data_IF_285407629041
#
_entry.id   IF_285407629041
#
_cell.length_a   1.000
_cell.length_b   1.000
_cell.length_c   1.000
_cell.angle_alpha   90.00
_cell.angle_beta   90.00
_cell.angle_gamma   90.00
#
_symmetry.space_group_name_H-M   'P 1'
#
loop_
_entity.id
_entity.type
_entity.pdbx_description
1 polymer ?
#
# COMPACT_ATOMS: atom_id res chain seq x y z
N UNK A 1 -22.36 65.86 -28.85
CA UNK A 1 -22.36 64.99 -28.06
C UNK A 1 -21.92 64.18 -28.74
N UNK A 2 -21.16 63.32 -29.51
CA UNK A 2 -20.46 61.93 -30.06
C UNK A 2 -21.23 60.98 -28.49
N UNK A 3 -22.21 60.17 -29.28
CA UNK A 3 -22.01 58.63 -28.01
C UNK A 3 -21.15 58.37 -28.80
N UNK A 4 -19.57 57.58 -28.63
CA UNK A 4 -19.27 56.72 -29.24
C UNK A 4 -20.12 55.21 -28.82
N UNK A 5 -19.68 54.54 -30.14
CA UNK A 5 -20.23 53.05 -29.43
C UNK A 5 -19.49 52.24 -28.32
N UNK A 6 -20.32 51.79 -28.08
CA UNK A 6 -19.47 51.12 -26.99
C UNK A 6 -19.10 49.83 -27.57
N UNK A 7 -17.11 50.03 -27.01
CA UNK A 7 -16.14 49.45 -26.91
C UNK A 7 -16.59 48.04 -27.13
N UNK A 8 -16.13 47.22 -28.20
CA UNK A 8 -17.10 45.66 -28.35
C UNK A 8 -15.88 44.66 -27.13
N UNK A 9 -16.95 44.32 -26.45
CA UNK A 9 -16.45 43.17 -24.84
C UNK A 9 -15.69 42.53 -25.17
N UNK A 10 -15.09 42.25 -26.63
CA UNK A 10 -13.19 41.37 -27.13
C UNK A 10 -12.06 41.96 -27.13
N UNK A 11 -12.12 43.08 -26.65
CA UNK A 11 -10.83 43.74 -26.87
C UNK A 11 -10.38 44.50 -25.40
N UNK A 12 -11.02 44.01 -24.02
CA UNK A 12 -10.86 44.36 -23.06
C UNK A 12 -9.77 43.42 -22.59
N UNK A 13 -8.52 43.73 -21.68
CA UNK A 13 -7.58 42.71 -21.61
C UNK A 13 -7.96 41.86 -20.67
N UNK A 14 -8.37 42.52 -19.36
CA UNK A 14 -9.19 41.82 -17.99
C UNK A 14 -10.09 40.70 -18.20
N UNK A 15 -10.82 41.14 -19.67
CA UNK A 15 -11.96 40.04 -20.17
C UNK A 15 -11.09 38.92 -20.80
N UNK A 16 -10.38 39.33 -21.97
CA UNK A 16 -9.90 38.31 -21.95
C UNK A 16 -9.16 37.57 -21.08
N UNK A 17 -9.04 38.13 -20.16
CA UNK A 17 -7.80 36.91 -19.06
C UNK A 17 -8.30 36.27 -18.15
N UNK A 18 -9.67 36.72 -17.82
CA UNK A 18 -10.63 36.20 -17.46
C UNK A 18 -11.17 34.57 -17.80
N UNK A 19 -11.39 34.82 -19.21
CA UNK A 19 -12.18 34.02 -20.31
C UNK A 19 -10.75 32.97 -20.52
N UNK A 20 -9.72 33.14 -20.89
CA UNK A 20 -8.77 32.53 -21.15
C UNK A 20 -8.43 31.54 -19.63
N UNK A 21 -9.03 32.11 -18.10
CA UNK A 21 -8.27 31.39 -17.08
C UNK A 21 -9.96 30.42 -17.06
N UNK A 22 -11.30 30.88 -17.75
CA UNK A 22 -11.92 29.56 -17.63
C UNK A 22 -12.17 28.98 -18.54
N UNK A 23 -11.79 29.23 -19.85
CA UNK A 23 -11.39 27.80 -20.61
C UNK A 23 -10.32 26.75 -19.99
N UNK A 24 -9.23 27.52 -19.71
CA UNK A 24 -8.30 26.39 -19.46
C UNK A 24 -8.40 25.71 -17.85
N UNK A 25 -9.37 26.58 -17.22
CA UNK A 25 -10.22 25.63 -15.77
C UNK A 25 -11.23 24.62 -16.33
N UNK A 26 -12.34 24.69 -17.12
CA UNK A 26 -12.83 23.85 -17.92
C UNK A 26 -12.48 23.04 -18.74
N UNK A 27 -11.34 22.88 -19.16
CA UNK A 27 -10.73 22.09 -19.81
C UNK A 27 -9.69 21.56 -19.23
N UNK A 28 -9.23 21.46 -17.87
CA UNK A 28 -8.48 20.73 -17.10
C UNK A 28 -9.66 19.93 -16.33
N UNK A 29 -10.76 20.60 -16.07
CA UNK A 29 -12.11 19.55 -15.10
C UNK A 29 -12.72 19.02 -16.38
N UNK A 30 -12.46 18.90 -17.75
CA UNK A 30 -12.69 17.67 -18.94
C UNK A 30 -11.95 16.72 -19.22
N UNK A 31 -10.61 16.89 -19.16
CA UNK A 31 -9.33 16.35 -19.22
C UNK A 31 -9.05 15.17 -17.90
N UNK A 32 -9.69 15.82 -17.08
CA UNK A 32 -9.57 15.10 -15.75
C UNK A 32 -10.94 13.95 -15.77
N UNK A 33 -11.75 14.73 -16.21
CA UNK A 33 -13.17 13.59 -16.76
C UNK A 33 -13.19 12.58 -17.74
N UNK A 34 -12.39 12.82 -18.62
CA UNK A 34 -11.96 11.73 -19.97
C UNK A 34 -10.31 11.01 -19.04
N UNK A 35 -9.76 11.15 -18.28
CA UNK A 35 -8.61 9.87 -17.50
C UNK A 35 -9.56 9.61 -16.79
N UNK A 36 -10.82 9.82 -16.04
CA UNK A 36 -11.64 8.90 -15.37
C UNK A 36 -12.43 8.12 -15.71
N UNK A 37 -13.03 8.54 -16.65
CA UNK A 37 -14.08 7.52 -17.44
C UNK A 37 -12.68 6.28 -18.27
N UNK A 38 -11.79 6.45 -18.65
CA UNK A 38 -10.36 5.84 -19.28
C UNK A 38 -10.25 4.56 -17.82
N UNK A 39 -10.22 5.29 -16.51
CA UNK A 39 -9.78 4.42 -15.59
C UNK A 39 -11.05 3.38 -15.70
N UNK A 40 -12.38 3.73 -15.10
CA UNK A 40 -13.35 3.45 -15.44
C UNK A 40 -13.37 1.88 -16.19
N UNK A 41 -13.19 2.43 -17.50
CA UNK A 41 -13.62 1.19 -18.54
C UNK A 41 -12.38 0.31 -19.06
N UNK A 42 -11.46 1.29 -18.15
CA UNK A 42 -10.02 0.29 -18.41
C UNK A 42 -9.45 -0.43 -17.11
N UNK A 43 -8.94 0.01 -16.48
CA UNK A 43 -8.67 -1.06 -15.54
C UNK A 43 -9.28 -1.49 -13.97
N UNK A 44 -10.36 -0.48 -14.40
CA UNK A 44 -11.29 -1.12 -12.91
C UNK A 44 -11.72 -2.39 -12.84
N UNK A 45 -12.43 -3.17 -14.23
CA UNK A 45 -13.04 -4.00 -14.42
C UNK A 45 -12.21 -5.46 -14.06
N UNK A 46 -10.93 -5.03 -14.60
CA UNK A 46 -9.98 -6.06 -14.45
C UNK A 46 -9.39 -6.15 -12.63
N UNK A 47 -9.65 -4.99 -12.42
CA UNK A 47 -9.59 -4.83 -10.62
C UNK A 47 -10.35 -5.98 -9.61
N UNK A 48 -11.49 -5.48 -10.72
CA UNK A 48 -12.76 -6.68 -9.98
C UNK A 48 -12.50 -7.60 -10.19
N UNK A 49 -12.09 -8.02 -11.09
CA UNK A 49 -12.04 -9.67 -11.40
C UNK A 49 -10.71 -10.33 -10.92
N UNK A 50 -9.98 -9.50 -10.50
CA UNK A 50 -8.63 -9.73 -9.85
C UNK A 50 -9.41 -10.00 -8.11
N UNK A 51 -9.28 -8.71 -7.76
CA UNK A 51 -10.36 -8.75 -6.41
C UNK A 51 -11.36 -10.14 -5.92
N UNK A 52 -11.79 -10.69 -6.99
CA UNK A 52 -12.91 -11.64 -6.51
C UNK A 52 -11.96 -13.09 -6.79
N UNK A 53 -11.00 -12.98 -7.86
CA UNK A 53 -9.85 -14.41 -8.39
C UNK A 53 -9.22 -14.27 -7.02
N UNK A 54 -8.96 -12.98 -5.90
CA UNK A 54 -7.82 -13.08 -4.68
C UNK A 54 -8.14 -13.36 -3.55
N UNK A 55 -10.10 -12.99 -3.64
CA UNK A 55 -10.67 -13.85 -2.78
C UNK A 55 -11.21 -15.04 -2.41
N UNK A 56 -11.41 -15.42 -3.48
CA UNK A 56 -11.12 -17.43 -3.99
C UNK A 56 -10.25 -17.56 -3.48
N UNK A 57 -8.64 -17.41 -4.03
CA UNK A 57 -7.79 -17.57 -3.64
C UNK A 57 -7.22 -17.70 -1.93
N UNK A 58 -8.13 -17.11 -1.43
CA UNK A 58 -7.50 -16.83 0.19
C UNK A 58 -8.71 -17.57 0.66
N UNK A 59 -9.94 -17.84 0.61
CA UNK A 59 -11.07 -18.49 0.90
C UNK A 59 -10.84 -19.80 0.81
N UNK A 60 -10.00 -20.30 -0.21
CA UNK A 60 -9.61 -21.75 -0.75
C UNK A 60 -8.32 -22.35 0.07
N UNK A 61 -7.12 -21.07 -0.10
CA UNK A 61 -6.11 -21.84 0.64
C UNK A 61 -6.63 -21.82 2.35
N UNK A 62 -7.78 -20.87 2.92
CA UNK A 62 -7.74 -21.02 4.12
C UNK A 62 -7.48 -20.34 5.00
N UNK A 63 -8.33 -19.11 5.92
CA UNK A 63 -7.75 -18.48 7.05
C UNK A 63 -6.66 -18.85 8.03
N UNK A 64 -6.81 -20.02 8.53
CA UNK A 64 -6.03 -21.19 9.01
C UNK A 64 -4.21 -20.91 8.87
N UNK A 65 -4.37 -20.76 7.43
CA UNK A 65 -3.11 -21.50 6.60
C UNK A 65 -2.44 -20.01 6.24
N UNK A 66 -3.26 -19.21 5.98
CA UNK A 66 -2.81 -17.99 5.86
C UNK A 66 -2.10 -17.15 7.11
N UNK A 67 -2.81 -17.14 8.26
CA UNK A 67 -2.45 -17.04 9.59
C UNK A 67 -1.42 -17.82 10.06
N UNK A 68 -1.17 -18.81 9.98
CA UNK A 68 0.36 -19.34 10.20
C UNK A 68 1.44 -19.56 9.08
N UNK A 69 1.06 -19.28 7.92
CA UNK A 69 2.51 -18.79 6.63
C UNK A 69 2.64 -17.61 7.09
N UNK A 70 1.96 -16.17 8.26
CA UNK A 70 2.23 -14.58 8.45
C UNK A 70 2.63 -15.34 10.01
N UNK A 71 2.40 -16.09 10.78
CA UNK A 71 3.30 -16.70 11.90
C UNK A 71 4.61 -17.15 11.31
N UNK A 72 4.62 -17.52 10.55
CA UNK A 72 5.63 -18.69 10.18
C UNK A 72 6.93 -17.70 10.25
N UNK A 73 6.68 -16.21 8.94
CA UNK A 73 7.14 -15.48 8.28
C UNK A 73 7.70 -14.35 9.50
N UNK A 74 7.53 -14.06 10.57
CA UNK A 74 7.48 -13.50 11.51
C UNK A 74 8.90 -13.85 12.61
N UNK A 75 9.31 -15.31 12.44
CA UNK A 75 10.56 -15.87 13.03
C UNK A 75 11.68 -15.20 12.68
N UNK A 76 12.06 -15.05 11.74
CA UNK A 76 13.67 -14.02 10.87
C UNK A 76 13.43 -12.69 10.57
N UNK A 77 14.17 -12.21 10.83
CA UNK A 77 14.15 -10.40 10.69
C UNK A 77 14.08 -10.19 9.01
N UNK A 78 15.12 -10.99 8.61
CA UNK A 78 14.91 -11.33 6.80
C UNK A 78 13.17 -11.39 6.16
N UNK A 79 12.82 -12.26 6.54
CA UNK A 79 11.43 -12.79 6.21
C UNK A 79 10.26 -12.12 7.08
N UNK A 80 10.67 -11.74 8.18
CA UNK A 80 9.42 -10.46 8.98
C UNK A 80 9.23 -9.13 7.91
N UNK A 81 10.51 -8.63 7.64
CA UNK A 81 10.43 -7.75 6.66
C UNK A 81 10.52 -7.49 5.30
N UNK A 82 10.25 -8.87 4.66
CA UNK A 82 10.34 -8.70 2.90
C UNK A 82 9.00 -9.85 2.79
N UNK A 83 8.81 -11.45 3.69
CA UNK A 83 8.18 -12.27 3.21
C UNK A 83 6.65 -11.73 3.76
N UNK A 84 6.57 -11.25 5.25
CA UNK A 84 5.54 -11.38 5.74
C UNK A 84 4.45 -10.11 5.54
N UNK A 85 5.22 -8.93 5.14
CA UNK A 85 4.64 -8.13 4.43
C UNK A 85 4.02 -8.11 3.35
N UNK A 86 4.96 -8.60 2.07
CA UNK A 86 4.35 -9.18 0.62
C UNK A 86 3.16 -10.57 0.89
N UNK A 87 2.78 -11.50 1.83
CA UNK A 87 1.73 -11.91 2.43
C UNK A 87 0.86 -11.11 2.57
N UNK A 88 0.76 -10.45 3.68
CA UNK A 88 0.14 -9.39 4.36
C UNK A 88 -0.87 -8.89 3.33
N UNK A 89 0.57 -7.71 2.50
CA UNK A 89 -0.52 -6.90 1.30
C UNK A 89 -1.31 -7.37 0.13
N UNK A 90 -0.94 -8.53 -0.21
CA UNK A 90 -1.42 -9.37 -1.13
C UNK A 90 -2.70 -9.95 -0.77
N UNK A 91 -3.13 -10.27 0.48
CA UNK A 91 -4.07 -11.33 1.13
C UNK A 91 -4.87 -10.56 1.82
N UNK A 92 -4.64 -9.23 2.71
CA UNK A 92 -5.61 -8.28 3.16
C UNK A 92 -5.77 -6.93 2.66
N UNK A 93 -4.84 -6.75 1.92
CA UNK A 93 -5.15 -5.12 1.33
C UNK A 93 -4.58 -4.09 2.23
N UNK A 94 -4.12 -2.69 1.60
CA UNK A 94 -4.60 -1.79 2.55
C UNK A 94 -5.89 -1.47 3.11
N UNK A 95 -6.22 -0.93 4.49
CA UNK A 95 -5.01 -0.97 5.49
C UNK A 95 -5.49 -2.59 6.29
N UNK A 96 -5.96 -3.21 5.87
CA UNK A 96 -6.60 -4.41 6.69
C UNK A 96 -5.09 -4.95 7.15
N UNK A 97 -4.07 -4.78 5.75
CA UNK A 97 -2.59 -5.73 5.66
C UNK A 97 -2.04 -5.60 7.56
N UNK A 98 -1.62 -4.21 7.89
CA UNK A 98 -1.58 -4.17 9.34
C UNK A 98 -1.98 -4.57 10.45
N UNK A 99 -3.26 -5.54 10.24
CA UNK A 99 -3.76 -6.33 11.36
C UNK A 99 -2.81 -7.61 11.91
N UNK A 100 -1.81 -7.85 10.93
CA UNK A 100 -0.72 -8.69 10.85
C UNK A 100 0.44 -8.25 12.11
N UNK A 101 0.64 -7.27 12.22
CA UNK A 101 1.52 -6.93 13.04
C UNK A 101 0.99 -7.41 14.48
N UNK A 102 -0.32 -8.06 14.65
CA UNK A 102 -0.30 -8.40 16.22
C UNK A 102 0.29 -9.56 16.08
N UNK A 103 0.72 -10.29 15.79
CA UNK A 103 1.71 -11.78 15.44
C UNK A 103 3.28 -10.95 15.60
N UNK A 104 3.44 -9.85 15.97
CA UNK A 104 5.11 -9.69 16.62
C UNK A 104 4.98 -9.00 17.95
N UNK A 105 5.95 -9.20 18.72
CA UNK A 105 6.18 -8.21 19.32
C UNK A 105 6.38 -7.02 19.83
N UNK A 106 5.99 -6.00 20.45
CA UNK A 106 5.49 -4.88 20.24
C UNK A 106 7.04 -3.98 19.42
N UNK A 107 8.43 -4.30 20.03
CA UNK A 107 9.19 -3.38 19.32
C UNK A 107 9.80 -3.09 18.18
N UNK A 108 8.66 -4.57 17.04
CA UNK A 108 9.10 -4.95 16.18
C UNK A 108 7.79 -4.72 15.15
N UNK A 109 6.82 -4.24 15.77
CA UNK A 109 6.00 -3.66 14.82
C UNK A 109 5.54 -2.48 14.56
N UNK A 110 6.88 -0.91 14.12
CA UNK A 110 6.67 -0.39 13.63
C UNK A 110 7.79 -0.52 12.59
N UNK A 111 8.31 -1.02 12.39
CA UNK A 111 9.39 -1.85 11.69
C UNK A 111 8.18 -2.69 10.48
N UNK A 112 7.65 -3.60 11.07
CA UNK A 112 6.35 -4.42 10.06
C UNK A 112 5.82 -3.07 9.58
N UNK A 113 5.04 -1.83 10.18
CA UNK A 113 4.56 -1.49 9.61
C UNK A 113 4.94 -0.51 8.31
N UNK A 114 6.10 -0.35 8.90
CA UNK A 114 6.98 0.76 7.32
C UNK A 114 6.99 -0.16 6.74
N UNK A 115 7.49 -0.89 6.55
CA UNK A 115 7.44 -2.53 5.79
C UNK A 115 6.79 -2.23 4.56
N UNK A 116 5.47 -2.84 5.28
CA UNK A 116 4.22 -2.78 5.07
C UNK A 116 3.63 -1.77 3.87
N UNK A 117 3.34 -0.88 4.97
CA UNK A 117 3.17 0.66 3.66
C UNK A 117 4.10 0.84 2.85
N UNK A 118 5.24 1.06 3.01
CA UNK A 118 6.18 0.97 1.60
C UNK A 118 5.71 -0.34 0.89
N UNK A 119 5.70 -1.31 0.91
CA UNK A 119 4.99 -1.85 -0.06
C UNK A 119 4.14 -1.83 -0.89
N UNK A 120 2.79 -1.51 -0.16
CA UNK A 120 1.64 -0.77 -0.88
C UNK A 120 2.02 -0.22 -2.08
N UNK A 121 2.94 0.64 -2.32
CA UNK A 121 3.19 1.09 -3.39
C UNK A 121 3.48 -0.10 -4.97
N UNK A 122 4.43 -0.36 -4.41
CA UNK A 122 4.88 -1.16 -5.65
C UNK A 122 4.54 -2.32 -6.06
N UNK A 123 3.97 -3.13 -4.49
CA UNK A 123 2.90 -4.16 -5.58
C UNK A 123 1.64 -4.29 -6.19
N UNK A 124 1.46 -2.57 -6.90
CA UNK A 124 0.19 -2.22 -7.61
C UNK A 124 0.49 -2.55 -9.09
N UNK A 125 2.28 -3.00 -9.57
CA UNK A 125 1.89 -3.09 -10.70
C UNK A 125 1.56 -4.37 -11.34
N UNK A 126 1.53 -5.38 -10.41
CA UNK A 126 0.86 -7.06 -10.38
C UNK A 126 0.17 -6.96 -9.67
N UNK A 127 -0.71 -6.90 -8.83
CA UNK A 127 -1.39 -6.65 -7.59
C UNK A 127 -1.87 -5.39 -7.27
N UNK A 128 -2.62 -4.74 -8.38
CA UNK A 128 -3.53 -3.22 -8.22
C UNK A 128 -4.51 -3.35 -6.84
N UNK A 129 -5.44 -4.37 -7.15
CA UNK A 129 -6.14 -4.68 -6.06
C UNK A 129 -5.42 -4.56 -4.23
N UNK A 130 -4.36 -4.77 -4.41
CA UNK A 130 -3.79 -4.85 -2.62
C UNK A 130 -4.14 -3.39 -2.06
N UNK A 131 -3.60 -2.21 -3.08
CA UNK A 131 -4.15 -0.51 -3.11
C UNK A 131 -4.33 0.26 -4.10
N UNK A 132 -5.89 -0.01 -3.64
CA UNK A 132 -6.32 1.45 -5.02
C UNK A 132 -6.37 2.57 -4.54
N UNK A 133 -5.71 3.18 -3.65
CA UNK A 133 -5.72 4.28 -3.54
C UNK A 133 -3.95 5.04 -4.11
N UNK A 134 -3.24 3.64 -4.39
CA UNK A 134 -1.72 4.06 -5.44
C UNK A 134 -1.73 3.91 -6.34
N UNK A 135 -3.09 3.70 -7.08
CA UNK A 135 -3.27 3.02 -8.44
C UNK A 135 -2.87 4.52 -8.88
N UNK A 136 -3.32 5.38 -8.85
CA UNK A 136 -3.76 6.60 -9.45
C UNK A 136 -2.06 7.34 -9.82
N UNK A 137 -0.93 6.82 -8.64
CA UNK A 137 0.21 7.22 -8.77
C UNK A 137 1.03 6.64 -10.04
N UNK A 138 0.59 4.94 -9.35
CA UNK A 138 1.17 4.22 -10.88
C UNK A 138 1.32 3.97 -12.35
N UNK A 139 -0.56 4.49 -12.67
CA UNK A 139 -0.88 4.42 -13.58
C UNK A 139 -0.68 6.10 -14.41
N UNK A 140 -0.07 7.18 -13.32
CA UNK A 140 0.07 8.30 -13.60
C UNK A 140 1.59 8.53 -14.11
N UNK A 141 2.32 7.45 -13.52
CA UNK A 141 3.72 7.50 -13.52
C UNK A 141 4.50 6.84 -15.25
N UNK A 142 3.66 4.91 -15.17
CA UNK A 142 3.70 4.15 -16.36
C UNK A 142 3.07 4.50 -17.53
N UNK A 143 1.72 5.63 -17.62
CA UNK A 143 1.35 6.09 -18.37
C UNK A 143 2.63 7.16 -19.64
N UNK A 144 3.18 7.88 -18.69
CA UNK A 144 4.56 8.63 -19.51
C UNK A 144 5.05 7.21 -20.36
N UNK A 145 5.53 6.27 -19.71
CA UNK A 145 6.46 5.36 -20.27
C UNK A 145 5.63 4.55 -21.05
N UNK A 146 4.71 4.55 -21.28
CA UNK A 146 3.55 4.02 -22.56
C UNK A 146 3.77 4.48 -23.18
N UNK A 147 3.59 6.03 -23.40
CA UNK A 147 3.45 7.04 -24.47
C UNK A 147 4.76 6.67 -25.45
N UNK A 148 5.91 7.35 -24.50
CA UNK A 148 7.15 7.46 -25.64
C UNK A 148 7.94 5.69 -25.76
N UNK A 149 7.86 4.69 -24.81
CA UNK A 149 7.98 3.84 -24.39
C UNK A 149 8.17 2.30 -23.88
N UNK A 150 6.65 1.92 -24.94
CA UNK A 150 6.13 0.86 -24.48
C UNK A 150 6.47 -0.17 -24.70
N UNK A 151 7.60 -0.65 -24.95
CA UNK A 151 8.56 -1.96 -24.58
C UNK A 151 9.52 -2.12 -23.44
N UNK A 152 9.35 -1.08 -22.86
CA UNK A 152 10.05 -0.32 -21.32
C UNK A 152 8.90 -0.59 -20.63
N UNK A 153 7.80 -0.90 -20.67
CA UNK A 153 6.44 -1.15 -19.61
C UNK A 153 6.29 -1.93 -18.71
N UNK A 154 6.88 -3.48 -19.08
CA UNK A 154 6.90 -4.58 -18.28
C UNK A 154 8.28 -4.75 -17.72
N UNK A 155 9.31 -4.08 -17.96
CA UNK A 155 10.58 -3.90 -17.35
C UNK A 155 10.12 -3.13 -16.00
N UNK A 156 9.83 -1.77 -16.37
CA UNK A 156 9.79 -0.76 -15.46
C UNK A 156 8.84 -1.35 -14.30
N UNK A 157 7.70 -2.38 -14.24
CA UNK A 157 6.84 -2.87 -13.48
C UNK A 157 7.35 -4.13 -12.42
N UNK A 158 8.24 -4.64 -13.55
CA UNK A 158 9.27 -5.68 -12.70
C UNK A 158 9.98 -5.33 -11.68
N UNK A 159 10.81 -3.86 -12.41
CA UNK A 159 11.87 -3.14 -11.80
C UNK A 159 11.36 -3.04 -10.37
N UNK A 160 10.13 -2.23 -10.50
CA UNK A 160 9.82 -1.03 -9.23
C UNK A 160 8.93 -1.99 -8.41
N UNK A 161 8.26 -3.29 -8.80
CA UNK A 161 8.26 -4.64 -7.79
C UNK A 161 9.28 -5.09 -7.37
N UNK A 162 10.52 -5.43 -7.55
CA UNK A 162 11.22 -6.35 -6.99
C UNK A 162 12.28 -5.73 -6.23
N UNK A 163 13.01 -4.35 -6.95
CA UNK A 163 13.21 -2.77 -5.92
C UNK A 163 12.69 -2.69 -4.88
N UNK A 164 11.09 -2.92 -5.21
CA UNK A 164 10.19 -2.26 -3.70
C UNK A 164 10.13 -3.76 -2.45
N UNK A 165 10.93 -5.11 -2.89
CA UNK A 165 10.80 -6.23 -2.12
C UNK A 165 12.27 -5.83 -1.50
N UNK A 166 13.33 -5.23 -2.48
CA UNK A 166 14.62 -4.96 -1.67
C UNK A 166 14.34 -3.70 -0.68
N UNK A 167 13.82 -2.38 -0.97
CA UNK A 167 13.90 -1.07 -0.06
C UNK A 167 12.80 -2.05 1.04
N UNK A 168 11.80 -2.62 1.32
CA UNK A 168 11.32 -3.29 2.44
C UNK A 168 11.92 -3.78 3.43
N UNK A 169 12.93 -4.48 2.78
CA UNK A 169 13.78 -5.00 3.54
C UNK A 169 14.32 -4.09 4.60
N UNK A 170 14.97 -3.44 3.81
CA UNK A 170 16.26 -2.03 4.09
C UNK A 170 15.75 -1.27 5.44
N UNK A 171 14.39 -1.10 4.53
CA UNK A 171 13.59 -0.10 5.65
C UNK A 171 13.25 -0.77 6.70
N UNK A 172 12.75 -2.00 6.76
CA UNK A 172 12.22 -2.72 8.28
C UNK A 172 13.44 -2.91 8.73
N UNK A 173 14.73 -3.77 8.69
CA UNK A 173 16.11 -3.49 9.22
C UNK A 173 16.16 -1.98 9.89
N UNK A 174 16.31 -1.34 9.42
CA UNK A 174 17.09 0.18 9.68
C UNK A 174 15.53 0.86 10.48
N UNK A 175 14.61 0.70 10.26
CA UNK A 175 13.53 1.00 10.99
C UNK A 175 13.07 0.57 12.83
N UNK A 176 13.66 -1.51 12.80
CA UNK A 176 13.93 -1.69 13.51
C UNK A 176 14.92 -1.08 14.81
N UNK A 177 16.50 -1.18 13.62
CA UNK A 177 17.16 -0.05 14.62
C UNK A 177 17.25 1.23 15.57
N UNK A 178 16.26 2.04 14.02
CA UNK A 178 15.99 3.09 15.34
C UNK A 178 15.10 3.11 16.11
N UNK A 179 13.89 2.24 16.27
CA UNK A 179 13.16 1.92 17.26
C UNK A 179 14.07 1.61 18.62
N UNK A 180 14.59 0.36 18.08
CA UNK A 180 15.74 0.32 19.33
C UNK A 180 16.62 1.37 20.42
N UNK A 181 16.91 2.18 19.09
CA UNK A 181 17.83 3.62 20.00
C UNK A 181 16.89 4.50 20.32
N UNK A 182 15.72 4.60 19.83
CA UNK A 182 14.94 5.38 20.45
C UNK A 182 14.41 5.00 21.62
N UNK A 183 14.24 3.71 21.77
CA UNK A 183 13.45 2.94 23.54
C UNK A 183 14.67 3.22 24.15
N UNK A 184 15.94 3.27 24.15
CA UNK A 184 17.17 3.30 24.60
C UNK A 184 17.28 4.51 25.26
N UNK A 185 17.17 5.90 24.24
CA UNK A 185 17.15 7.24 24.85
C UNK A 185 15.82 7.73 25.20
N UNK A 186 14.85 7.38 24.96
CA UNK A 186 13.74 7.66 25.98
C UNK A 186 13.60 6.68 27.76
N UNK A 187 14.64 6.17 27.69
CA UNK A 187 14.45 5.31 29.26
C UNK A 187 13.27 4.27 29.09
N UNK A 188 13.04 3.60 27.99
CA UNK A 188 11.63 3.07 28.08
C UNK A 188 11.62 1.56 28.05
N UNK A 189 13.27 0.98 28.47
CA UNK A 189 13.59 -0.31 27.90
C UNK A 189 12.85 -1.08 28.83
N UNK A 190 12.43 -1.14 30.06
CA UNK A 190 11.73 -1.77 31.00
C UNK A 190 10.40 -1.86 30.37
N UNK A 191 10.05 -1.03 30.13
CA UNK A 191 8.39 -1.08 29.28
C UNK A 191 7.93 -1.50 28.37
N UNK A 192 9.10 -1.78 27.39
CA UNK A 192 9.40 -2.55 26.16
C UNK A 192 10.01 -4.20 26.21
N UNK A 193 10.69 -4.25 27.24
CA UNK A 193 10.70 -6.07 28.25
C UNK A 193 9.25 -6.13 28.45
N UNK A 194 9.18 -5.24 29.82
CA UNK A 194 7.32 -6.10 29.70
C UNK A 194 5.68 -6.10 28.76
N UNK A 195 6.42 -5.72 27.81
CA UNK A 195 5.56 -5.84 26.24
C UNK A 195 5.74 -7.42 25.53
N UNK A 196 7.11 -7.00 25.52
CA UNK A 196 7.49 -8.40 24.95
C UNK A 196 7.43 -9.65 25.88
N UNK A 197 7.59 -9.63 26.76
CA UNK A 197 7.27 -10.77 27.98
C UNK A 197 5.85 -11.32 27.90
N UNK A 198 4.59 -9.95 28.32
CA UNK A 198 3.00 -10.31 27.93
C UNK A 198 2.98 -10.95 26.51
N UNK A 199 3.37 -10.87 25.71
CA UNK A 199 3.25 -11.23 24.48
C UNK A 199 4.28 -12.36 24.06
N UNK A 200 5.06 -12.93 24.54
CA UNK A 200 5.62 -14.39 24.45
C UNK A 200 4.55 -15.41 25.71
N UNK A 201 4.30 -14.78 26.97
CA UNK A 201 2.99 -15.65 27.86
C UNK A 201 1.88 -15.94 26.89
N UNK A 202 1.53 -14.56 26.66
CA UNK A 202 0.13 -14.92 25.82
C UNK A 202 0.56 -16.01 24.42
N UNK A 203 1.39 -15.74 23.63
CA UNK A 203 1.59 -16.79 22.51
C UNK A 203 1.79 -18.50 23.20
N UNK A 204 2.68 -18.47 24.70
CA UNK A 204 2.79 -19.76 25.03
C UNK A 204 1.53 -20.30 25.33
N UNK A 205 0.53 -19.56 26.45
CA UNK A 205 -0.75 -20.23 26.96
C UNK A 205 -1.86 -20.35 25.78
N UNK A 206 -1.73 -19.44 24.66
CA UNK A 206 -2.94 -20.01 23.41
C UNK A 206 -2.19 -21.30 22.78
N UNK A 207 -1.10 -21.75 23.12
CA UNK A 207 -0.62 -22.93 22.51
C UNK A 207 -0.47 -24.08 23.29
N UNK A 208 -0.40 -24.16 24.69
CA UNK A 208 -0.69 -24.74 25.69
C UNK A 208 -2.52 -25.19 25.38
N UNK A 209 -3.17 -24.16 25.41
CA UNK A 209 -4.86 -24.24 25.08
C UNK A 209 -5.18 -25.31 23.93
N UNK A 210 -4.62 -25.15 22.73
CA UNK A 210 -4.52 -25.82 21.45
C UNK A 210 -3.73 -27.12 21.70
N UNK A 211 -3.05 -27.67 22.23
CA UNK A 211 -2.68 -28.34 22.44
C UNK A 211 -3.37 -29.50 23.64
N UNK A 212 -3.92 -28.87 24.78
CA UNK A 212 -5.31 -29.24 25.52
C UNK A 212 -6.29 -29.98 24.68
N UNK A 213 -6.84 -28.83 23.72
CA UNK A 213 -7.77 -29.61 22.71
C UNK A 213 -7.81 -29.95 21.91
N UNK A 214 -6.50 -30.65 21.45
CA UNK A 214 -5.94 -31.67 20.90
C UNK A 214 -6.00 -33.04 21.33
N UNK A 215 -5.46 -32.80 22.60
CA UNK A 215 -5.79 -34.54 23.35
C UNK A 215 -7.14 -34.52 23.77
N UNK A 216 -7.86 -34.11 24.16
CA UNK A 216 -9.24 -33.89 24.65
C UNK A 216 -10.08 -34.69 22.98
N UNK A 217 -9.59 -34.25 21.79
CA UNK A 217 -9.85 -34.91 20.66
C UNK A 217 -9.61 -35.95 20.02
N UNK A 218 -8.77 -36.74 20.99
CA UNK A 218 -7.81 -38.39 20.41
C UNK A 218 -8.23 -38.99 21.45
#
# INVERSE_FOLDING_TARGET
MEDDPPVPAGDNPILAGFTWVAEHFIGLFQASGEQLLGMVTGILPTLIVLLTLMYSITTWIGEQRVTRAVQWSSRWAITRYTIMPVIAVIMLTNPMAYSFGSYLPERQKPAFYDSAVSFVHPVTTFFPHANGGELFVWTGVSAGVLAFAPEKYALLALLYFFVGIVVILIRGIVTEWITRLLIRRQGLTEVFDDYDREFHEAAAAAKQRKSERKGEAA
#
